data_IF_617202729009
#
_entry.id   IF_617202729009
#
_cell.length_a   1.000
_cell.length_b   1.000
_cell.length_c   1.000
_cell.angle_alpha   90.00
_cell.angle_beta   90.00
_cell.angle_gamma   90.00
#
_symmetry.space_group_name_H-M   'P 1'
#
loop_
_entity.id
_entity.type
_entity.pdbx_description
1 polymer ?
#
# COMPACT_ATOMS: atom_id res chain seq x y z
N UNK A 1 -5.61 -15.02 -6.64
CA UNK A 1 -6.20 -14.18 -7.56
C UNK A 1 -5.97 -12.84 -7.05
N UNK A 2 -5.65 -11.54 -7.83
CA UNK A 2 -5.58 -10.44 -7.12
C UNK A 2 -6.41 -9.00 -7.41
N UNK A 3 -6.75 -8.17 -6.46
CA UNK A 3 -8.10 -7.29 -6.93
C UNK A 3 -6.97 -6.16 -6.87
N UNK A 4 -7.65 -5.06 -7.49
CA UNK A 4 -6.64 -3.37 -7.62
C UNK A 4 -8.28 -2.53 -6.59
N UNK A 5 -7.59 -2.19 -5.67
CA UNK A 5 -8.00 -1.26 -4.26
C UNK A 5 -8.05 -0.01 -4.84
N UNK A 6 -6.97 0.53 -4.91
CA UNK A 6 -6.61 1.94 -4.97
C UNK A 6 -5.47 1.85 -5.94
N UNK A 7 -5.17 2.79 -7.01
CA UNK A 7 -4.32 3.63 -7.44
C UNK A 7 -4.60 5.16 -7.93
N UNK A 8 -3.31 5.68 -8.00
CA UNK A 8 -3.25 6.60 -8.35
C UNK A 8 -2.21 7.34 -8.73
N UNK A 9 -1.57 9.22 -9.09
CA UNK A 9 -0.99 9.46 -9.65
C UNK A 9 -0.80 10.85 -8.73
N UNK A 10 -0.21 10.41 -7.87
CA UNK A 10 0.10 12.41 -6.85
C UNK A 10 1.19 12.75 -6.99
N UNK A 11 1.35 14.06 -6.67
CA UNK A 11 2.94 14.36 -6.65
C UNK A 11 3.92 14.09 -5.31
N UNK A 12 4.48 13.71 -5.58
CA UNK A 12 5.26 12.74 -4.49
C UNK A 12 6.86 13.94 -4.21
N UNK A 13 6.87 13.83 -3.22
CA UNK A 13 7.99 14.73 -2.43
C UNK A 13 9.18 13.71 -2.41
N UNK A 14 10.72 14.78 -2.42
CA UNK A 14 11.93 13.57 -2.20
C UNK A 14 11.75 12.45 -0.89
N UNK A 15 10.93 12.93 -0.10
CA UNK A 15 10.89 12.68 1.37
C UNK A 15 9.83 11.36 1.08
N UNK A 16 9.04 11.15 0.34
CA UNK A 16 7.59 10.42 0.86
C UNK A 16 8.09 8.65 0.58
N UNK A 17 7.41 8.24 0.90
CA UNK A 17 7.37 6.33 0.95
C UNK A 17 6.05 6.24 -0.06
N UNK A 18 5.73 4.81 -0.17
CA UNK A 18 4.80 4.34 -0.47
C UNK A 18 3.65 4.25 0.80
N UNK A 19 3.70 4.35 1.44
CA UNK A 19 3.17 4.45 3.18
C UNK A 19 2.09 5.60 3.04
N UNK A 20 3.32 6.68 3.06
CA UNK A 20 2.78 8.33 3.52
C UNK A 20 2.06 8.23 2.10
N UNK A 21 2.03 8.40 0.74
CA UNK A 21 1.71 8.46 -0.15
C UNK A 21 -0.20 7.70 -0.24
N UNK A 22 0.16 6.43 0.45
CA UNK A 22 -1.74 6.12 0.82
C UNK A 22 -2.22 6.78 2.05
N UNK A 23 -1.60 6.82 2.64
CA UNK A 23 -2.42 7.66 4.32
C UNK A 23 -2.36 8.92 3.64
N UNK A 24 -2.42 9.84 2.15
CA UNK A 24 -2.77 10.64 1.95
C UNK A 24 -3.91 10.75 1.25
N UNK A 25 -3.95 9.72 0.26
CA UNK A 25 -4.32 9.31 -0.45
C UNK A 25 -5.96 8.67 0.47
N UNK A 26 -5.70 7.81 1.44
CA UNK A 26 -6.72 7.60 2.26
C UNK A 26 -7.66 8.46 3.19
N UNK A 27 -6.52 8.97 3.18
CA UNK A 27 -7.32 10.30 4.51
C UNK A 27 -8.17 11.32 3.09
N UNK A 28 -7.80 11.57 1.87
CA UNK A 28 -8.33 12.22 1.00
C UNK A 28 -9.81 11.90 0.55
N UNK A 29 -9.85 10.33 0.91
CA UNK A 29 -11.15 9.59 0.63
C UNK A 29 -11.92 8.82 2.04
N UNK A 30 -11.40 9.34 2.85
CA UNK A 30 -11.91 9.19 3.97
C UNK A 30 -11.76 7.49 4.21
N UNK A 31 -11.16 6.91 3.81
CA UNK A 31 -10.78 5.20 4.01
C UNK A 31 -9.56 5.01 5.34
N UNK A 32 -9.73 4.05 6.13
CA UNK A 32 -9.00 3.80 7.56
C UNK A 32 -7.70 2.85 6.67
N UNK A 33 -6.68 3.06 7.16
CA UNK A 33 -5.81 2.28 6.79
C UNK A 33 -5.39 1.84 8.09
N UNK A 34 -4.61 0.13 8.07
CA UNK A 34 -4.44 -0.50 9.29
C UNK A 34 -2.96 -0.66 9.33
N UNK A 35 -2.48 -0.39 10.27
CA UNK A 35 -0.70 -1.08 9.71
C UNK A 35 0.20 -1.69 10.87
N UNK A 36 1.18 -2.00 10.76
CA UNK A 36 1.67 -3.03 11.87
C UNK A 36 3.43 -2.79 11.22
N UNK A 37 4.06 -2.92 12.40
CA UNK A 37 5.73 -2.53 12.84
C UNK A 37 5.60 -0.54 13.06
N UNK A 38 7.05 -0.43 12.80
CA UNK A 38 7.02 1.11 12.55
C UNK A 38 8.24 1.41 11.98
N UNK A 39 8.45 2.69 11.71
CA UNK A 39 9.73 3.39 11.17
C UNK A 39 9.29 2.93 9.50
N UNK A 40 10.21 2.17 9.05
CA UNK A 40 11.05 1.97 7.95
C UNK A 40 10.08 0.55 7.50
N UNK A 41 9.84 -0.21 9.08
CA UNK A 41 9.54 -1.60 8.98
C UNK A 41 7.72 -1.85 8.97
N UNK A 42 6.87 -0.27 8.73
CA UNK A 42 5.91 -0.14 8.48
C UNK A 42 4.97 -1.03 7.26
N UNK A 43 4.35 -1.92 7.89
CA UNK A 43 3.35 -2.21 6.59
C UNK A 43 1.97 -2.49 6.68
N UNK A 44 1.23 -2.69 5.49
CA UNK A 44 -0.41 -1.95 5.98
C UNK A 44 -0.94 -3.65 5.66
N UNK A 45 -2.03 -3.69 6.61
CA UNK A 45 -2.41 -4.88 7.35
C UNK A 45 -3.77 -4.40 6.53
N UNK A 46 -4.28 -3.17 6.62
CA UNK A 46 -5.67 -3.43 5.93
C UNK A 46 -5.67 -1.92 5.39
N UNK A 47 -6.44 -2.02 4.47
CA UNK A 47 -7.31 -0.86 3.53
C UNK A 47 -8.71 -0.88 3.63
N UNK A 48 -9.31 0.30 3.79
CA UNK A 48 -10.96 0.13 4.11
C UNK A 48 -11.48 -1.02 5.26
N UNK A 49 -12.45 -1.67 4.38
CA UNK A 49 -12.93 -2.80 5.39
C UNK A 49 -11.91 -4.37 5.46
N UNK A 50 -11.30 -4.03 3.97
CA UNK A 50 -10.51 -5.49 3.59
C UNK A 50 -9.11 -5.38 4.65
N UNK A 51 -8.59 -6.47 5.26
CA UNK A 51 -7.79 -6.98 6.16
C UNK A 51 -7.25 -8.18 5.63
N UNK A 52 -5.68 -8.26 6.20
CA UNK A 52 -5.15 -9.61 5.35
C UNK A 52 -5.71 -10.57 6.40
N UNK A 53 -5.59 -11.61 5.88
CA UNK A 53 -5.90 -12.84 6.09
C UNK A 53 -7.38 -13.51 6.18
N UNK A 54 -8.07 -12.32 5.84
CA UNK A 54 -9.54 -12.17 5.88
C UNK A 54 -10.08 -13.28 5.09
N UNK A 55 -9.28 -13.10 3.62
CA UNK A 55 -9.69 -14.57 2.64
C UNK A 55 -8.26 -15.42 2.11
N UNK A 56 -8.00 -16.24 3.36
CA UNK A 56 -7.36 -17.13 3.53
C UNK A 56 -5.82 -16.50 4.64
N UNK A 57 -5.17 -17.76 4.99
CA UNK A 57 -3.91 -17.20 5.71
C UNK A 57 -3.10 -16.70 4.43
N UNK A 58 -2.78 -16.97 3.76
CA UNK A 58 -1.92 -15.89 2.26
C UNK A 58 -2.44 -14.69 1.72
N UNK A 59 -3.73 -14.16 2.18
CA UNK A 59 -4.10 -13.30 1.47
C UNK A 59 -3.70 -11.73 2.68
N UNK A 60 -3.52 -10.94 1.68
CA UNK A 60 -3.33 -9.29 2.32
C UNK A 60 -2.88 -8.53 1.28
N UNK A 61 -2.42 -7.32 1.51
CA UNK A 61 -2.20 -5.90 0.43
C UNK A 61 -1.10 -6.10 -0.04
N UNK A 62 -0.63 -6.00 -0.96
CA UNK A 62 0.68 -5.65 -1.81
C UNK A 62 0.30 -4.52 -2.68
N UNK A 63 1.71 -4.02 -2.81
CA UNK A 63 1.65 -3.09 -4.13
C UNK A 63 2.55 -3.03 -4.81
N UNK A 64 2.46 -2.15 -6.37
CA UNK A 64 3.91 -2.39 -7.43
C UNK A 64 4.31 -0.55 -7.61
N UNK A 65 5.05 -0.39 -7.42
CA UNK A 65 6.04 0.65 -8.14
C UNK A 65 6.58 0.58 -9.83
N UNK A 66 5.97 1.68 -10.19
CA UNK A 66 6.01 1.74 -11.52
C UNK A 66 6.22 -0.26 -12.30
N UNK A 67 5.37 -0.88 -11.78
CA UNK A 67 4.87 -2.40 -12.27
C UNK A 67 5.25 -3.55 -11.82
N UNK A 68 6.88 -3.04 -10.68
CA UNK A 68 7.33 -3.76 -10.24
C UNK A 68 7.06 -3.81 -8.59
N UNK A 69 7.26 -5.06 -7.97
CA UNK A 69 6.87 -5.73 -6.82
C UNK A 69 8.20 -5.50 -5.74
N UNK A 70 8.11 -4.16 -5.21
CA UNK A 70 9.50 -4.54 -4.54
C UNK A 70 9.35 -5.24 -3.30
N UNK A 71 10.41 -5.63 -2.64
CA UNK A 71 10.09 -7.25 -1.48
C UNK A 71 10.32 -5.79 0.02
N UNK A 72 9.72 -4.93 0.10
CA UNK A 72 10.23 -3.83 1.29
C UNK A 72 8.69 -3.13 2.06
N UNK A 73 8.82 -3.64 2.88
CA UNK A 73 7.36 -3.11 3.63
C UNK A 73 7.59 -1.20 3.42
N UNK A 74 6.19 -1.10 3.14
CA UNK A 74 5.83 0.07 2.57
C UNK A 74 6.47 1.31 3.04
N UNK A 75 6.27 1.64 4.32
CA UNK A 75 7.47 2.62 5.04
C UNK A 75 8.57 2.72 4.65
N UNK A 76 9.34 1.87 4.46
CA UNK A 76 10.84 2.04 3.89
C UNK A 76 11.11 1.85 2.13
N UNK A 77 9.55 1.99 1.54
CA UNK A 77 9.86 2.01 0.23
C UNK A 77 9.76 4.00 0.05
N UNK A 78 11.11 4.48 -0.70
CA UNK A 78 10.54 5.27 -0.85
C UNK A 78 10.54 5.91 -2.33
N UNK A 79 10.11 6.99 -2.95
CA UNK A 79 9.56 7.38 -4.06
C UNK A 79 9.70 8.60 -4.44
N UNK A 80 9.70 8.87 -5.87
CA UNK A 80 10.14 10.05 -6.38
C UNK A 80 9.16 10.65 -7.80
N UNK A 81 9.12 11.50 -7.34
CA UNK A 81 8.14 12.01 -8.35
C UNK A 81 7.97 11.24 -10.22
N UNK A 82 6.83 11.51 -10.15
CA UNK A 82 6.76 10.42 -11.49
C UNK A 82 6.72 9.28 -10.95
N UNK A 83 6.62 8.76 -9.91
CA UNK A 83 6.21 6.96 -9.54
C UNK A 83 4.82 6.84 -9.77
N UNK A 84 4.62 6.09 -10.25
CA UNK A 84 3.22 5.46 -9.65
C UNK A 84 3.08 4.11 -8.98
N UNK A 85 2.17 3.90 -8.25
CA UNK A 85 1.86 3.45 -7.03
C UNK A 85 0.59 2.75 -7.23
N UNK A 86 0.49 1.36 -6.92
CA UNK A 86 -0.68 0.45 -7.73
C UNK A 86 -0.89 -0.22 -6.29
N UNK A 87 -2.16 -0.13 -5.27
CA UNK A 87 -2.23 -1.27 -4.19
C UNK A 87 -3.53 -2.47 -4.60
N UNK A 88 -3.11 -4.10 -4.11
CA UNK A 88 -4.01 -4.52 -4.88
C UNK A 88 -3.75 -4.97 -3.47
N UNK A 89 -5.22 -6.07 -3.42
CA UNK A 89 -5.47 -7.54 -2.24
C UNK A 89 -5.38 -8.64 -3.21
N UNK A 90 -4.48 -9.42 -2.32
CA UNK A 90 -4.49 -10.80 -2.92
C UNK A 90 -4.99 -11.95 -1.88
N UNK A 91 -6.13 -12.51 -3.02
CA UNK A 91 -6.66 -13.68 -2.12
C UNK A 91 -5.75 -14.81 -2.07
N UNK A 92 -6.42 -15.77 -1.06
CA UNK A 92 -5.16 -16.77 -1.20
C UNK A 92 -6.76 -18.20 -0.27
N UNK A 93 -6.14 -19.26 -0.81
CA UNK A 93 -6.94 -20.20 -0.60
C UNK A 93 -6.98 -20.70 0.96
#
# INVERSE_FOLDING_TARGET
MGQTMMSGKLEIDENSTVLSVLKTLASNNNVRILTSGFGSMTYVRGIGDLVEKEHGNGSGWMYKVNGTSPNIAAGGCSLKNGDSVVWYYVYSD
#
